data_IF_583230304796
#
_entry.id   IF_583230304796
#
_cell.length_a   1.000
_cell.length_b   1.000
_cell.length_c   1.000
_cell.angle_alpha   90.00
_cell.angle_beta   90.00
_cell.angle_gamma   90.00
#
_symmetry.space_group_name_H-M   'P 1'
#
loop_
_entity.id
_entity.type
_entity.pdbx_description
1 polymer ?
#
# COMPACT_ATOMS: atom_id res chain seq x y z
N UNK A 1 16.95 17.72 19.50
CA UNK A 1 16.23 16.90 18.65
C UNK A 1 15.80 16.26 18.03
N UNK A 2 14.60 16.05 17.82
CA UNK A 2 13.90 14.52 17.68
C UNK A 2 12.73 14.76 16.64
N UNK A 3 12.73 13.50 16.08
CA UNK A 3 11.31 13.61 15.22
C UNK A 3 11.14 12.10 15.55
N UNK A 4 9.17 11.96 15.50
CA UNK A 4 8.70 10.67 16.19
C UNK A 4 7.49 10.56 15.27
N UNK A 5 7.35 9.79 14.55
CA UNK A 5 6.18 9.10 13.52
C UNK A 5 5.38 8.49 14.85
N UNK A 6 3.88 9.50 14.71
CA UNK A 6 2.63 8.51 15.56
C UNK A 6 1.65 8.42 14.18
N UNK A 7 0.60 7.31 14.67
CA UNK A 7 -0.45 6.91 13.86
C UNK A 7 0.12 7.04 12.27
N UNK A 8 0.37 6.08 12.10
CA UNK A 8 0.27 5.32 11.09
C UNK A 8 -1.22 4.92 9.99
N UNK A 9 -1.80 5.31 9.05
CA UNK A 9 -2.74 5.01 8.18
C UNK A 9 -2.24 4.94 6.83
N UNK A 10 -3.71 4.05 6.52
CA UNK A 10 -3.49 4.18 4.90
C UNK A 10 -4.65 4.53 4.36
N UNK A 11 -4.58 5.53 3.39
CA UNK A 11 -5.52 6.72 2.72
C UNK A 11 -6.69 5.42 1.84
N UNK A 12 -7.85 6.37 1.35
CA UNK A 12 -8.44 5.56 0.22
C UNK A 12 -7.56 5.36 -1.02
N UNK A 13 -7.75 4.60 -2.33
CA UNK A 13 -6.44 4.70 -3.43
C UNK A 13 -7.01 5.64 -3.92
N UNK A 14 -5.98 6.91 -4.43
CA UNK A 14 -5.93 8.03 -5.11
C UNK A 14 -4.58 7.65 -5.97
N UNK A 15 -4.38 9.10 -7.09
CA UNK A 15 -3.58 9.47 -7.64
C UNK A 15 -3.40 11.24 -7.85
N UNK A 16 -2.34 11.19 -7.27
CA UNK A 16 -2.02 13.22 -7.29
C UNK A 16 -1.68 13.04 -8.67
N UNK A 17 -1.90 14.19 -9.26
CA UNK A 17 -1.13 15.00 -10.36
C UNK A 17 -1.81 16.50 -10.47
N UNK A 18 -0.61 17.29 -11.07
CA UNK A 18 -0.44 18.43 -11.09
C UNK A 18 -1.32 19.23 -10.20
N UNK A 19 -0.98 18.14 -8.68
CA UNK A 19 -1.06 18.76 -7.32
C UNK A 19 -3.29 18.88 -7.47
N UNK A 20 -3.68 17.82 -7.68
CA UNK A 20 -4.75 17.32 -8.01
C UNK A 20 -5.08 16.03 -7.56
N UNK A 21 -5.60 15.78 -6.33
CA UNK A 21 -6.03 14.22 -5.79
C UNK A 21 -7.02 13.34 -6.13
N UNK A 22 -7.17 12.84 -7.62
CA UNK A 22 -7.97 11.73 -7.91
C UNK A 22 -8.23 10.54 -7.42
N UNK A 23 -9.45 9.84 -6.91
CA UNK A 23 -9.94 9.06 -6.49
C UNK A 23 -9.66 7.91 -7.68
N UNK A 24 -8.81 6.50 -7.24
CA UNK A 24 -8.58 5.78 -9.10
C UNK A 24 -9.32 4.49 -8.58
N UNK A 25 -9.84 3.79 -9.64
CA UNK A 25 -10.28 2.60 -9.33
C UNK A 25 -9.86 1.29 -9.91
N UNK A 26 -9.58 0.07 -9.91
CA UNK A 26 -8.53 -0.76 -10.44
C UNK A 26 -9.21 -0.90 -11.77
N UNK A 27 -10.03 -0.86 -12.24
CA UNK A 27 -10.29 -1.31 -13.96
C UNK A 27 -9.96 0.36 -14.49
N UNK A 28 -10.12 2.02 -13.97
CA UNK A 28 -9.44 2.95 -14.70
C UNK A 28 -7.70 2.62 -14.57
N UNK A 29 -6.88 2.01 -13.98
CA UNK A 29 -5.49 1.51 -13.53
C UNK A 29 -5.19 0.55 -15.24
N UNK A 30 -5.66 -0.43 -15.04
CA UNK A 30 -5.75 -1.72 -16.32
C UNK A 30 -6.03 -0.90 -17.38
N UNK A 31 -6.90 -0.02 -17.62
CA UNK A 31 -6.81 0.82 -19.40
C UNK A 31 -5.81 2.05 -19.39
N UNK A 32 -5.11 3.01 -18.25
CA UNK A 32 -4.26 4.00 -18.14
C UNK A 32 -2.95 3.51 -17.95
N UNK A 33 -2.43 1.71 -18.08
CA UNK A 33 -1.21 2.05 -17.29
C UNK A 33 -1.16 1.90 -16.36
N UNK A 34 -1.69 2.51 -15.54
CA UNK A 34 -1.26 2.81 -13.59
C UNK A 34 -1.40 1.97 -13.07
N UNK A 35 -0.62 2.37 -11.99
CA UNK A 35 -0.31 1.45 -10.58
C UNK A 35 -1.85 1.33 -10.10
N UNK A 36 -2.12 0.62 -9.15
CA UNK A 36 -3.28 0.68 -8.27
C UNK A 36 -2.70 0.83 -6.93
N UNK A 37 -2.85 2.16 -6.29
CA UNK A 37 -1.54 2.14 -5.15
C UNK A 37 -2.68 3.50 -4.24
N UNK A 38 -2.08 3.40 -2.98
CA UNK A 38 -2.95 4.28 -1.57
C UNK A 38 -1.93 5.07 -0.90
N UNK A 39 -1.58 6.12 -0.76
CA UNK A 39 -0.85 7.14 0.18
C UNK A 39 -0.95 6.57 1.65
N UNK A 40 -0.13 6.01 1.67
CA UNK A 40 0.54 5.66 3.16
C UNK A 40 0.61 7.16 4.20
N UNK A 41 -0.08 7.73 5.19
CA UNK A 41 -0.03 8.82 5.81
C UNK A 41 0.39 8.41 7.35
N UNK A 42 1.35 9.46 8.04
CA UNK A 42 1.57 9.49 9.57
C UNK A 42 1.05 10.64 9.92
N UNK A 43 1.60 10.76 11.36
CA UNK A 43 1.46 12.06 11.70
C UNK A 43 2.79 11.85 12.68
N UNK A 44 3.78 13.40 12.40
CA UNK A 44 4.74 13.52 12.58
C UNK A 44 5.09 14.71 14.24
N UNK A 45 5.70 14.09 14.69
CA UNK A 45 5.87 14.95 16.23
C UNK A 45 7.34 15.20 16.00
N UNK A 46 7.76 16.67 15.97
CA UNK A 46 8.99 17.43 16.06
C UNK A 46 9.09 18.36 17.01
N UNK A 47 10.58 18.70 17.49
CA UNK A 47 11.02 19.64 18.17
C UNK A 47 11.98 20.79 16.70
N UNK A 48 10.97 21.97 17.36
CA UNK A 48 11.94 23.20 16.53
C UNK A 48 12.30 24.42 17.68
N UNK A 49 13.16 24.40 16.99
CA UNK A 49 13.65 25.71 18.03
C UNK A 49 12.81 26.86 16.98
N UNK A 50 12.79 28.12 18.07
CA UNK A 50 12.01 29.18 17.52
C UNK A 50 12.67 30.00 18.86
N UNK A 51 13.11 31.44 18.35
CA UNK A 51 13.97 32.41 19.21
C UNK A 51 14.56 32.01 20.43
N UNK A 52 15.67 30.76 20.44
CA UNK A 52 16.10 29.93 21.78
C UNK A 52 15.18 29.08 22.57
N UNK A 53 13.70 28.77 22.04
CA UNK A 53 12.94 28.40 22.90
C UNK A 53 12.77 26.68 22.03
N UNK A 54 12.74 25.77 22.27
CA UNK A 54 12.49 24.59 21.55
C UNK A 54 10.80 24.42 21.90
N UNK A 55 10.18 24.78 21.00
CA UNK A 55 8.72 24.27 20.80
C UNK A 55 8.77 22.80 20.04
N UNK A 56 7.40 22.11 20.84
CA UNK A 56 7.04 20.74 20.15
C UNK A 56 5.54 21.38 19.21
N UNK A 57 6.14 20.68 17.74
CA UNK A 57 5.03 20.82 16.86
C UNK A 57 4.76 19.42 16.23
N UNK A 58 3.17 19.89 15.51
CA UNK A 58 2.69 18.45 15.07
C UNK A 58 2.51 18.35 13.77
N UNK A 59 2.62 17.81 12.63
CA UNK A 59 1.59 17.99 11.45
C UNK A 59 1.37 16.61 10.96
N UNK A 60 -0.25 16.61 10.93
CA UNK A 60 -0.85 15.35 10.54
C UNK A 60 -1.10 15.14 9.44
N UNK A 61 -1.30 13.99 9.23
CA UNK A 61 -1.69 13.00 7.92
C UNK A 61 -0.61 13.70 6.63
N UNK A 62 0.72 13.45 7.21
CA UNK A 62 2.03 13.65 6.21
C UNK A 62 1.87 12.24 5.44
N UNK A 63 2.06 12.38 4.02
CA UNK A 63 2.34 11.25 3.11
C UNK A 63 3.76 10.65 3.02
N UNK A 64 4.29 9.79 3.75
CA UNK A 64 5.32 9.10 3.56
C UNK A 64 6.00 8.33 2.26
N UNK A 65 4.69 7.88 1.93
CA UNK A 65 4.90 6.87 0.76
C UNK A 65 3.74 6.64 -0.09
N UNK A 66 3.92 5.16 -0.71
CA UNK A 66 2.83 5.10 -1.80
C UNK A 66 2.70 3.37 -1.25
N UNK A 67 1.82 2.63 -0.98
CA UNK A 67 1.31 1.28 -0.81
C UNK A 67 0.82 0.89 -2.43
N UNK A 68 1.30 -0.23 -2.77
CA UNK A 68 0.26 -0.95 -3.44
C UNK A 68 -0.97 -2.11 -3.20
N UNK A 69 -1.89 -1.40 -3.64
CA UNK A 69 -3.02 -2.27 -3.31
C UNK A 69 -3.51 -3.16 -3.85
N UNK A 70 -3.45 -4.58 -2.95
CA UNK A 70 -4.44 -6.28 -3.06
C UNK A 70 -5.63 -5.89 -3.85
N UNK A 71 -5.77 -6.16 -4.90
CA UNK A 71 -7.49 -6.57 -5.21
C UNK A 71 -8.10 -7.44 -3.85
N UNK A 72 -9.38 -6.94 -4.28
CA UNK A 72 -10.39 -7.43 -3.05
C UNK A 72 -9.73 -6.80 -1.58
N UNK A 73 -8.61 -6.76 -1.24
CA UNK A 73 -8.22 -6.78 0.22
C UNK A 73 -8.73 -5.74 1.17
N UNK A 74 -9.02 -5.42 2.41
CA UNK A 74 -9.36 -4.81 2.99
C UNK A 74 -9.16 -3.05 2.85
N UNK A 75 -8.06 -2.60 2.43
CA UNK A 75 -7.98 -1.17 1.55
C UNK A 75 -8.09 -1.14 0.35
N UNK A 76 -9.01 -2.19 -0.73
CA UNK A 76 -9.28 -2.35 -1.85
C UNK A 76 -10.39 -1.32 -2.37
N UNK A 77 -11.11 -0.14 -2.93
CA UNK A 77 -12.15 0.20 -3.53
C UNK A 77 -13.32 -0.56 -3.45
N UNK A 78 -13.09 -2.15 -4.12
CA UNK A 78 -13.80 -2.96 -4.00
C UNK A 78 -14.69 -3.79 -2.71
N UNK A 79 -14.05 -3.60 -1.46
CA UNK A 79 -13.86 -4.33 -0.60
C UNK A 79 -15.10 -4.49 -0.02
N UNK A 80 -16.07 -5.96 0.10
CA UNK A 80 -17.56 -5.63 0.78
C UNK A 80 -18.48 -4.72 -0.58
N UNK A 81 -17.82 -5.04 -1.52
CA UNK A 81 -19.20 -4.67 -2.67
C UNK A 81 -19.78 -5.82 -3.15
N UNK A 82 -21.47 -5.49 -3.16
CA UNK A 82 -22.18 -6.61 -3.69
C UNK A 82 -21.79 -6.95 -5.06
N UNK A 83 -22.00 -7.75 -6.14
CA UNK A 83 -22.19 -7.62 -7.21
C UNK A 83 -22.84 -7.07 -8.23
N UNK A 84 -24.21 -6.69 -7.83
CA UNK A 84 -24.69 -5.41 -9.29
C UNK A 84 -23.74 -4.39 -8.38
N UNK A 85 -23.09 -3.40 -7.38
CA UNK A 85 -21.96 -2.80 -7.79
C UNK A 85 -20.55 -3.12 -8.22
N UNK A 86 -19.96 -4.18 -8.50
CA UNK A 86 -18.88 -4.11 -8.64
C UNK A 86 -19.26 -4.25 -10.00
N UNK A 87 -20.53 -4.91 -10.78
CA UNK A 87 -20.67 -4.29 -12.19
C UNK A 87 -20.82 -3.06 -12.62
N UNK A 88 -21.87 -2.31 -12.11
CA UNK A 88 -21.28 -1.01 -12.15
C UNK A 88 -19.88 0.00 -11.95
N UNK A 89 -18.92 -0.98 -11.59
CA UNK A 89 -17.52 -0.36 -11.35
C UNK A 89 -16.99 -0.99 -12.35
N UNK A 90 -17.17 -1.66 -13.50
CA UNK A 90 -16.86 -2.60 -14.71
C UNK A 90 -15.70 -3.62 -13.79
N UNK A 91 -16.08 -3.89 -12.87
CA UNK A 91 -15.27 -5.00 -12.06
C UNK A 91 -16.11 -6.58 -12.53
N UNK A 92 -15.80 -8.23 -12.77
CA UNK A 92 -16.05 -9.33 -12.57
C UNK A 92 -16.61 -9.49 -10.73
N UNK A 93 -17.48 -9.72 -10.72
CA UNK A 93 -18.06 -10.24 -9.84
C UNK A 93 -17.58 -11.67 -9.25
N UNK A 94 -17.00 -12.42 -10.01
CA UNK A 94 -16.49 -13.81 -9.87
C UNK A 94 -14.98 -13.46 -9.60
N UNK A 95 -14.33 -12.12 -10.14
CA UNK A 95 -12.94 -12.09 -9.88
C UNK A 95 -12.54 -12.64 -8.31
N UNK A 96 -11.87 -13.61 -8.25
CA UNK A 96 -11.18 -14.01 -6.83
C UNK A 96 -10.44 -12.51 -5.93
N UNK A 97 -9.85 -11.47 -6.80
CA UNK A 97 -8.75 -11.04 -6.26
C UNK A 97 -7.36 -11.87 -6.00
N UNK A 98 -6.57 -10.83 -5.17
CA UNK A 98 -5.51 -11.56 -4.32
C UNK A 98 -4.14 -11.23 -5.06
N UNK A 99 -4.79 -10.02 -6.35
CA UNK A 99 -3.46 -9.69 -6.88
C UNK A 99 -3.27 -8.38 -7.11
N UNK A 100 -1.75 -7.63 -7.74
CA UNK A 100 -1.79 -6.35 -7.83
C UNK A 100 -1.92 -5.72 -9.56
N UNK A 101 -2.65 -4.74 -9.87
CA UNK A 101 -1.79 -3.78 -10.32
C UNK A 101 -1.12 -3.02 -11.09
N UNK A 102 0.04 -3.42 -11.24
CA UNK A 102 1.14 -2.29 -11.20
C UNK A 102 1.74 -2.49 -12.88
N UNK A 103 1.74 -0.94 -13.01
CA UNK A 103 1.24 -0.68 -14.41
C UNK A 103 0.74 -0.97 -15.64
N UNK A 104 -1.09 -1.03 -15.14
CA UNK A 104 -1.85 -1.84 -16.07
C UNK A 104 -1.76 -2.92 -16.11
N UNK A 105 -0.98 -3.94 -15.23
CA UNK A 105 -0.50 -5.22 -15.78
C UNK A 105 -1.13 -6.04 -14.27
N UNK A 106 -1.26 -7.41 -14.00
CA UNK A 106 -1.60 -7.94 -13.17
C UNK A 106 -0.68 -8.49 -12.94
N UNK A 107 -0.38 -8.66 -11.50
CA UNK A 107 1.06 -9.49 -11.06
C UNK A 107 0.46 -9.97 -9.45
N UNK A 108 1.22 -11.16 -9.10
CA UNK A 108 0.43 -12.07 -8.13
C UNK A 108 1.90 -11.90 -7.40
N UNK A 109 1.91 -12.09 -5.87
CA UNK A 109 3.51 -12.56 -5.44
C UNK A 109 3.30 -13.77 -4.98
N UNK A 110 4.25 -14.58 -5.79
CA UNK A 110 4.84 -15.82 -4.96
C UNK A 110 4.98 -15.76 -3.65
N UNK A 111 4.83 -16.79 -2.82
CA UNK A 111 4.93 -17.11 -1.77
C UNK A 111 6.49 -17.80 -1.66
N UNK A 112 7.24 -17.93 -1.24
CA UNK A 112 8.67 -18.13 -0.94
C UNK A 112 8.96 -18.63 -0.07
N UNK A 113 9.94 -19.90 0.35
CA UNK A 113 9.97 -20.12 2.20
C UNK A 113 11.00 -19.53 2.16
N UNK A 114 10.31 -19.14 3.38
CA UNK A 114 11.35 -18.37 4.10
C UNK A 114 12.04 -19.59 5.06
N UNK A 115 13.63 -19.38 5.08
CA UNK A 115 14.43 -20.54 6.47
C UNK A 115 13.94 -19.59 8.02
N UNK A 116 13.74 -20.20 9.03
CA UNK A 116 13.30 -19.59 9.82
C UNK A 116 14.39 -18.69 10.83
N UNK A 117 14.19 -17.40 10.90
CA UNK A 117 15.24 -16.27 11.47
C UNK A 117 15.55 -17.22 12.87
N UNK A 118 15.14 -17.69 13.91
CA UNK A 118 15.56 -18.55 14.55
C UNK A 118 15.90 -20.08 14.93
N UNK A 119 16.76 -20.68 14.17
CA UNK A 119 17.49 -22.22 14.22
C UNK A 119 18.42 -22.08 13.28
N UNK A 120 19.44 -22.97 14.17
CA UNK A 120 20.99 -23.67 13.58
C UNK A 120 20.04 -24.21 11.91
N UNK A 121 20.04 -23.78 11.15
CA UNK A 121 19.95 -25.11 9.96
C UNK A 121 21.48 -25.71 9.80
N UNK A 122 21.77 -26.86 9.76
CA UNK A 122 22.13 -27.78 9.01
C UNK A 122 22.28 -28.02 8.17
N UNK A 123 22.53 -27.83 6.92
CA UNK A 123 22.01 -28.48 5.66
C UNK A 123 23.23 -29.08 5.02
N UNK A 124 23.41 -30.44 5.27
CA UNK A 124 24.01 -31.51 4.63
C UNK A 124 23.72 -31.97 3.42
N UNK A 125 24.22 -31.34 2.18
CA UNK A 125 24.12 -32.08 0.45
C UNK A 125 25.07 -33.25 1.04
N UNK A 126 24.59 -34.48 0.32
CA UNK A 126 25.79 -35.18 -0.10
C UNK A 126 25.55 -35.53 -1.73
N UNK A 127 26.10 -34.92 -2.29
CA UNK A 127 26.49 -35.16 -3.83
C UNK A 127 26.55 -36.75 -3.63
N UNK A 128 25.37 -37.37 -4.75
CA UNK A 128 25.44 -38.53 -4.87
C UNK A 128 26.05 -38.79 -6.16
N UNK A 129 26.65 -40.25 -6.31
CA UNK A 129 27.72 -40.34 -7.48
C UNK A 129 27.11 -40.01 -8.53
#
# INVERSE_FOLDING_TARGET
>A
MYLRLKDISIAQPSQTSYGVTDPITPHTCRLSDMTYATPIRVDVEYIQEIRGQNTKMEKKGVVIGIMHVMLRSCCCKLYGKTESQLAKLGECPLDPGGYFIIKGNEKVLLMQHSFRKEGLSLIWTTRGT
#
